data_IF_272247348043
#
_entry.id   IF_272247348043
#
_cell.length_a   1.000
_cell.length_b   1.000
_cell.length_c   1.000
_cell.angle_alpha   90.00
_cell.angle_beta   90.00
_cell.angle_gamma   90.00
#
_symmetry.space_group_name_H-M   'P 1'
#
loop_
_entity.id
_entity.type
_entity.pdbx_description
1 polymer ?
#
# COMPACT_ATOMS: atom_id res chain seq x y z
N UNK A 1 5.31 -35.43 16.66
CA UNK A 1 4.41 -34.23 16.47
C UNK A 1 4.75 -33.61 17.25
N UNK A 2 5.18 -33.27 18.40
CA UNK A 2 5.77 -32.60 19.24
C UNK A 2 7.04 -31.30 18.47
N UNK A 3 8.17 -32.23 17.90
CA UNK A 3 8.94 -31.99 17.12
C UNK A 3 8.55 -31.06 15.91
N UNK A 4 7.74 -31.15 15.30
CA UNK A 4 7.26 -30.58 14.16
C UNK A 4 6.64 -29.23 14.47
N UNK A 5 5.92 -28.77 15.59
CA UNK A 5 5.10 -27.28 16.32
C UNK A 5 6.47 -27.06 16.51
N UNK A 6 7.54 -27.18 16.98
CA UNK A 6 8.73 -26.45 17.21
C UNK A 6 9.30 -25.91 16.38
N UNK A 7 9.89 -26.98 15.13
CA UNK A 7 10.20 -26.49 14.06
C UNK A 7 9.54 -25.17 13.00
N UNK A 8 8.09 -25.39 13.44
CA UNK A 8 7.23 -24.87 12.62
C UNK A 8 7.31 -23.30 13.27
N UNK A 9 7.53 -23.23 14.89
CA UNK A 9 7.20 -22.01 15.48
C UNK A 9 8.28 -21.26 15.64
N UNK A 10 10.23 -21.99 15.72
CA UNK A 10 11.18 -21.12 14.85
C UNK A 10 11.52 -20.53 13.97
N UNK A 11 10.87 -21.50 12.84
CA UNK A 11 10.99 -20.58 11.76
C UNK A 11 10.10 -19.63 11.04
N UNK A 12 8.62 -19.28 11.93
CA UNK A 12 7.42 -18.07 11.93
C UNK A 12 8.31 -17.20 12.70
N UNK A 13 9.14 -17.65 13.50
CA UNK A 13 9.61 -16.61 14.50
C UNK A 13 10.62 -15.44 13.91
N UNK A 14 11.78 -16.97 13.22
CA UNK A 14 12.96 -16.21 12.01
C UNK A 14 12.44 -15.52 10.88
N UNK A 15 10.86 -15.66 10.40
CA UNK A 15 10.77 -15.11 8.89
C UNK A 15 9.64 -13.79 9.88
N UNK A 16 9.36 -13.48 11.08
CA UNK A 16 8.49 -12.76 11.59
C UNK A 16 9.71 -11.39 11.90
N UNK A 17 10.90 -12.22 12.47
CA UNK A 17 12.04 -11.39 12.34
C UNK A 17 12.68 -10.80 11.38
N UNK A 18 12.47 -11.29 10.07
CA UNK A 18 13.18 -10.79 9.06
C UNK A 18 11.87 -9.18 8.23
N UNK A 19 10.52 -9.62 8.59
CA UNK A 19 9.49 -8.73 8.70
C UNK A 19 9.96 -7.65 9.31
N UNK A 20 9.91 -7.76 10.48
CA UNK A 20 10.28 -6.65 11.62
C UNK A 20 11.42 -6.33 11.45
N UNK A 21 12.21 -6.86 10.83
CA UNK A 21 13.69 -6.06 10.69
C UNK A 21 13.50 -5.30 9.72
N UNK A 22 12.58 -5.80 8.46
CA UNK A 22 12.41 -4.28 7.56
C UNK A 22 11.49 -3.36 8.21
N UNK A 23 10.88 -3.71 8.97
CA UNK A 23 10.32 -2.95 10.21
C UNK A 23 11.27 -1.95 11.27
N UNK A 24 11.84 -2.31 11.85
CA UNK A 24 12.75 -2.26 12.98
C UNK A 24 14.01 -1.30 12.19
N UNK A 25 13.93 -1.54 10.72
CA UNK A 25 15.21 -0.43 10.16
C UNK A 25 14.81 1.16 10.27
N UNK A 26 13.42 1.20 10.32
CA UNK A 26 12.87 2.64 10.43
C UNK A 26 12.60 3.16 12.37
N UNK A 27 13.29 2.14 12.95
CA UNK A 27 13.85 2.36 14.26
C UNK A 27 15.06 2.65 14.65
N UNK A 28 15.99 2.52 13.74
CA UNK A 28 17.18 3.08 14.02
C UNK A 28 18.20 4.31 14.27
N UNK A 29 16.80 5.34 14.64
CA UNK A 29 17.30 6.78 15.09
C UNK A 29 16.72 6.79 16.95
N UNK A 30 16.59 6.13 17.74
CA UNK A 30 16.39 6.06 19.08
C UNK A 30 15.90 6.88 19.49
N UNK A 31 15.01 6.73 20.20
CA UNK A 31 13.73 7.28 21.45
C UNK A 31 12.68 6.94 21.79
N UNK A 32 12.59 7.43 23.19
CA UNK A 32 12.14 6.30 24.22
C UNK A 32 10.69 6.82 23.98
N UNK A 33 9.47 5.77 24.68
CA UNK A 33 7.78 5.76 24.69
C UNK A 33 7.40 5.75 25.65
N UNK A 34 6.05 6.72 26.27
CA UNK A 34 5.17 6.77 27.24
C UNK A 34 3.86 6.64 26.92
N UNK A 35 2.60 5.96 27.50
CA UNK A 35 1.42 5.66 26.83
C UNK A 35 0.29 6.52 27.98
N UNK A 36 -1.02 6.66 27.64
CA UNK A 36 -1.99 6.57 27.83
C UNK A 36 -3.29 6.21 27.16
N UNK A 37 -4.26 5.66 27.63
CA UNK A 37 -5.67 5.14 26.89
C UNK A 37 -6.81 6.37 27.03
N UNK A 38 -7.91 6.62 26.07
CA UNK A 38 -8.97 6.16 26.36
C UNK A 38 -10.11 6.14 24.81
N UNK A 39 -10.84 4.86 24.86
CA UNK A 39 -11.98 4.71 24.11
C UNK A 39 -13.32 5.61 23.65
N UNK A 40 -13.59 5.73 22.28
CA UNK A 40 -15.56 4.89 22.53
C UNK A 40 -16.32 5.20 21.04
N UNK A 41 -16.56 4.26 20.68
CA UNK A 41 -17.63 4.48 19.03
C UNK A 41 -19.21 4.98 19.30
N UNK A 42 -19.54 5.04 17.81
CA UNK A 42 -21.22 5.12 17.76
C UNK A 42 -21.76 4.53 15.77
N UNK A 43 -22.54 3.86 16.30
CA UNK A 43 -23.25 3.91 14.90
C UNK A 43 -24.50 5.07 14.18
N UNK A 44 -24.81 4.96 13.13
CA UNK A 44 -26.37 5.19 12.67
C UNK A 44 -26.23 4.58 10.98
N UNK A 45 -26.86 4.39 9.77
CA UNK A 45 -28.29 3.28 10.03
C UNK A 45 -29.07 4.19 8.71
N UNK A 46 -28.98 3.73 8.07
CA UNK A 46 -30.67 3.84 7.50
C UNK A 46 -30.90 2.74 5.98
N UNK A 47 -32.04 2.07 5.95
CA UNK A 47 -32.38 0.60 4.77
C UNK A 47 -33.34 1.26 4.57
N UNK A 48 -32.95 1.14 2.58
CA UNK A 48 -34.68 1.08 1.52
C UNK A 48 -35.35 -0.05 1.39
N UNK A 49 -36.41 -0.34 1.58
CA UNK A 49 -36.88 -1.93 1.29
C UNK A 49 -36.93 -2.01 -0.53
N UNK A 50 -36.54 -2.98 -0.76
CA UNK A 50 -36.99 -3.38 -2.04
C UNK A 50 -36.93 -5.66 -1.77
N UNK A 51 -37.78 -6.00 -2.52
CA UNK A 51 -38.35 -7.09 -1.81
C UNK A 51 -37.66 -8.32 -1.96
N UNK A 52 -37.41 -8.99 -0.60
CA UNK A 52 -36.70 -10.26 -0.23
C UNK A 52 -36.90 -11.29 -1.52
N UNK A 53 -35.91 -12.34 -2.06
CA UNK A 53 -36.30 -13.02 -2.76
C UNK A 53 -36.56 -13.81 -2.23
N UNK A 54 -37.39 -15.10 -2.38
CA UNK A 54 -37.78 -16.28 -1.43
C UNK A 54 -37.09 -17.25 -0.80
N UNK A 55 -35.86 -17.47 -1.84
CA UNK A 55 -34.42 -18.01 -1.03
C UNK A 55 -33.77 -16.90 -0.89
N UNK A 56 -32.82 -16.48 0.19
CA UNK A 56 -31.81 -15.65 0.50
C UNK A 56 -30.77 -16.39 0.97
N UNK A 57 -29.38 -15.67 1.16
CA UNK A 57 -28.22 -16.49 2.75
C UNK A 57 -29.00 -15.69 3.54
N UNK A 58 -28.79 -17.00 4.42
CA UNK A 58 -29.14 -16.52 5.76
C UNK A 58 -28.61 -15.46 6.76
N UNK A 59 -29.17 -15.00 7.08
CA UNK A 59 -29.15 -13.91 7.96
C UNK A 59 -28.89 -12.33 7.17
N UNK A 60 -29.13 -12.37 5.98
CA UNK A 60 -29.06 -11.50 4.68
C UNK A 60 -30.23 -10.50 4.82
N UNK A 61 -29.92 -8.93 5.54
CA UNK A 61 -30.63 -8.24 5.65
C UNK A 61 -31.42 -7.80 4.01
N UNK A 62 -30.21 -7.33 3.24
CA UNK A 62 -30.25 -7.15 1.52
C UNK A 62 -29.73 -7.93 1.00
N UNK A 63 -30.71 -8.99 0.08
CA UNK A 63 -30.15 -9.67 -0.73
C UNK A 63 -29.46 -9.01 -2.16
N UNK A 64 -28.19 -9.60 -2.39
CA UNK A 64 -27.50 -9.12 -3.97
C UNK A 64 -28.41 -9.90 -5.26
N UNK A 65 -28.10 -11.33 -4.28
CA UNK A 65 -29.48 -12.78 -5.66
C UNK A 65 -29.28 -13.57 -4.74
N UNK A 66 -29.90 -14.66 -4.85
CA UNK A 66 -30.50 -16.37 -4.52
C UNK A 66 -29.04 -16.56 -3.22
N UNK A 67 -27.97 -16.50 -3.93
CA UNK A 67 -26.34 -16.75 -2.92
C UNK A 67 -25.82 -16.12 -2.81
N UNK A 68 -26.15 -14.75 -2.70
CA UNK A 68 -25.65 -13.62 -2.86
C UNK A 68 -25.92 -12.39 -1.58
N UNK A 69 -25.52 -12.16 -0.56
CA UNK A 69 -25.86 -10.75 0.04
C UNK A 69 -25.37 -9.65 0.20
N UNK A 70 -26.10 -8.53 -0.10
CA UNK A 70 -25.40 -7.06 0.04
C UNK A 70 -25.42 -6.38 1.22
N UNK A 71 -26.31 -6.77 2.59
CA UNK A 71 -25.84 -6.28 3.83
C UNK A 71 -26.76 -7.32 4.40
N UNK A 72 -25.72 -7.56 5.71
CA UNK A 72 -26.37 -8.62 6.52
C UNK A 72 -27.27 -8.35 7.40
N UNK A 73 -28.06 -8.93 8.41
CA UNK A 73 -28.50 -8.14 9.40
C UNK A 73 -27.49 -8.10 10.86
N UNK A 74 -28.15 -7.67 11.68
CA UNK A 74 -27.67 -6.64 13.05
C UNK A 74 -26.67 -8.24 13.68
N UNK A 75 -25.40 -7.86 13.78
CA UNK A 75 -24.25 -8.77 14.23
C UNK A 75 -23.93 -9.70 13.17
N UNK A 76 -23.83 -9.75 11.83
CA UNK A 76 -23.24 -10.55 10.54
C UNK A 76 -22.49 -9.45 10.01
N UNK A 77 -21.65 -10.00 9.37
CA UNK A 77 -20.83 -9.20 8.12
C UNK A 77 -20.91 -9.87 6.61
N UNK A 78 -21.19 -9.42 5.26
CA UNK A 78 -20.57 -9.43 4.34
C UNK A 78 -19.86 -10.40 4.06
N UNK A 79 -19.39 -11.48 3.62
CA UNK A 79 -18.10 -12.03 3.18
C UNK A 79 -18.44 -12.99 1.98
N UNK A 80 -17.67 -12.35 0.53
CA UNK A 80 -18.22 -13.86 -0.65
C UNK A 80 -19.51 -13.91 -0.66
N UNK A 81 -20.47 -12.86 -0.82
CA UNK A 81 -21.93 -12.91 -0.68
C UNK A 81 -22.55 -13.52 0.69
N UNK A 82 -21.72 -13.89 1.64
CA UNK A 82 -22.53 -14.33 2.65
C UNK A 82 -22.73 -13.68 3.89
N UNK A 83 -23.10 -14.01 4.94
CA UNK A 83 -23.41 -13.57 6.25
C UNK A 83 -22.38 -14.15 7.74
N UNK A 84 -21.67 -13.51 7.92
CA UNK A 84 -20.75 -14.14 8.79
C UNK A 84 -21.00 -13.73 10.21
N UNK A 85 -21.13 -14.37 11.39
CA UNK A 85 -21.56 -13.71 12.74
C UNK A 85 -20.14 -13.11 13.33
N UNK A 86 -20.39 -12.07 14.16
CA UNK A 86 -19.38 -11.54 14.71
C UNK A 86 -18.82 -12.85 15.91
N UNK A 87 -19.62 -13.69 16.20
CA UNK A 87 -18.71 -14.85 16.87
C UNK A 87 -17.67 -15.75 16.68
N UNK A 88 -17.26 -15.17 15.20
CA UNK A 88 -15.92 -15.61 15.02
C UNK A 88 -15.02 -15.44 15.24
N UNK A 89 -15.24 -14.04 15.69
CA UNK A 89 -13.78 -13.11 16.81
C UNK A 89 -13.67 -14.00 18.17
N UNK A 90 -14.73 -14.45 19.24
CA UNK A 90 -14.06 -14.95 19.77
C UNK A 90 -13.76 -16.12 20.12
N UNK A 91 -12.94 -16.68 18.76
CA UNK A 91 -12.50 -18.14 18.73
C UNK A 91 -10.86 -17.21 18.60
N UNK A 92 -10.85 -16.01 18.11
CA UNK A 92 -9.07 -15.66 17.52
C UNK A 92 -8.54 -15.64 19.15
N UNK A 93 -7.06 -16.04 19.24
CA UNK A 93 -6.18 -16.38 20.33
C UNK A 93 -5.23 -14.92 19.46
N UNK A 94 -4.61 -14.00 20.58
CA UNK A 94 -4.40 -12.60 19.70
C UNK A 94 -2.90 -12.46 20.84
N UNK A 95 -2.34 -12.16 20.41
CA UNK A 95 -0.31 -11.68 21.46
C UNK A 95 0.25 -10.43 20.99
N UNK A 96 0.70 -10.04 21.94
CA UNK A 96 1.26 -8.32 21.56
C UNK A 96 2.63 -8.25 22.24
N UNK A 97 3.62 -7.80 21.26
CA UNK A 97 5.35 -7.66 21.59
C UNK A 97 5.37 -6.35 21.18
N UNK A 98 5.67 -5.72 21.72
CA UNK A 98 6.57 -4.32 21.05
C UNK A 98 4.84 -3.75 20.54
N UNK A 99 5.74 -3.49 18.89
CA UNK A 99 4.37 -2.77 17.51
C UNK A 99 4.25 -4.44 16.48
N UNK A 100 4.20 -5.27 17.53
CA UNK A 100 3.96 -6.68 16.58
C UNK A 100 2.58 -7.00 17.64
N UNK A 101 1.00 -7.08 16.92
CA UNK A 101 0.48 -7.67 17.00
C UNK A 101 -0.17 -9.29 16.25
N UNK A 102 0.20 -10.11 16.87
CA UNK A 102 -0.30 -11.34 16.31
C UNK A 102 -1.95 -11.96 16.28
N UNK A 103 -2.78 -12.38 15.56
CA UNK A 103 -3.95 -12.63 15.83
C UNK A 103 -4.34 -14.51 15.24
N UNK A 104 -4.46 -15.32 15.89
CA UNK A 104 -4.22 -16.63 15.62
C UNK A 104 -5.89 -17.43 15.85
N UNK A 105 -6.20 -17.22 14.03
CA UNK A 105 -7.99 -17.90 13.70
C UNK A 105 -7.46 -18.78 12.70
N UNK A 106 -8.10 -19.80 12.61
CA UNK A 106 -8.35 -20.97 11.32
C UNK A 106 -9.51 -20.67 10.42
N UNK A 107 -10.39 -19.49 11.09
CA UNK A 107 -11.21 -19.17 10.10
C UNK A 107 -10.96 -17.98 9.32
N UNK A 108 -9.89 -17.49 10.16
CA UNK A 108 -9.79 -16.09 9.46
C UNK A 108 -8.68 -16.11 8.41
N UNK A 109 -7.72 -17.04 9.17
CA UNK A 109 -6.82 -18.10 8.21
C UNK A 109 -7.64 -18.56 6.63
N UNK A 110 -8.79 -19.03 6.65
CA UNK A 110 -9.32 -19.95 5.76
C UNK A 110 -10.16 -19.00 4.55
N UNK A 111 -10.73 -17.90 5.67
CA UNK A 111 -10.74 -16.31 4.63
C UNK A 111 -9.51 -15.52 3.54
N UNK A 112 -8.48 -15.40 4.09
CA UNK A 112 -7.41 -15.19 3.78
C UNK A 112 -7.03 -16.25 2.68
N UNK A 113 -7.03 -17.11 2.91
CA UNK A 113 -6.92 -18.60 1.57
C UNK A 113 -7.84 -18.39 0.58
N UNK A 114 -9.19 -18.37 0.21
CA UNK A 114 -10.20 -18.06 -0.36
C UNK A 114 -9.81 -16.72 -1.20
N UNK A 115 -9.22 -15.52 -0.16
CA UNK A 115 -8.87 -14.32 -0.92
C UNK A 115 -7.55 -14.32 -1.77
N UNK A 116 -7.21 -15.46 -1.59
CA UNK A 116 -5.78 -15.58 -2.36
C UNK A 116 -5.89 -16.55 -3.68
N UNK A 117 -6.85 -17.38 -3.37
CA UNK A 117 -7.18 -18.58 -4.46
C UNK A 117 -8.08 -17.76 -5.81
N UNK A 118 -8.88 -16.18 -5.09
CA UNK A 118 -9.44 -15.83 -6.07
C UNK A 118 -11.31 -15.63 -5.89
N UNK A 119 -11.40 -17.00 -4.74
CA UNK A 119 -12.85 -17.51 -4.90
C UNK A 119 -13.66 -16.21 -3.79
N UNK A 120 -12.82 -15.09 -3.81
CA UNK A 120 -13.55 -14.11 -2.82
C UNK A 120 -12.92 -13.14 -3.43
N UNK A 121 -13.52 -11.84 -3.20
CA UNK A 121 -12.56 -10.17 -3.25
C UNK A 121 -11.48 -10.43 -1.91
N UNK A 122 -10.28 -9.87 -2.30
CA UNK A 122 -9.50 -9.57 -1.71
C UNK A 122 -9.78 -8.68 -0.44
N UNK A 123 -10.26 -7.53 -0.77
CA UNK A 123 -11.00 -6.63 0.08
C UNK A 123 -11.85 -7.34 1.25
N UNK A 124 -12.06 -7.82 0.74
CA UNK A 124 -13.26 -8.96 1.78
C UNK A 124 -12.43 -9.73 2.52
N UNK A 125 -11.57 -10.52 2.15
CA UNK A 125 -10.73 -11.02 3.47
C UNK A 125 -9.99 -10.29 4.36
N UNK A 126 -9.24 -9.35 4.08
CA UNK A 126 -8.48 -8.43 4.68
C UNK A 126 -9.92 -7.15 5.51
N UNK A 127 -10.34 -6.82 5.03
CA UNK A 127 -11.44 -6.61 6.20
C UNK A 127 -12.08 -7.31 7.16
N UNK A 128 -12.26 -8.66 6.96
CA UNK A 128 -12.43 -9.33 8.32
C UNK A 128 -11.02 -9.35 9.20
N UNK A 129 -10.29 -9.77 8.67
CA UNK A 129 -9.01 -9.51 9.77
C UNK A 129 -9.01 -8.51 10.04
N UNK A 130 -9.02 -7.14 9.77
CA UNK A 130 -9.10 -5.91 10.38
C UNK A 130 -10.15 -5.39 11.61
N UNK A 131 -11.79 -6.41 10.60
CA UNK A 131 -12.59 -6.25 12.16
C UNK A 131 -12.18 -7.18 12.96
N UNK A 132 -11.67 -8.63 12.91
CA UNK A 132 -11.22 -9.19 13.90
C UNK A 132 -10.05 -8.37 14.86
N UNK A 133 -9.31 -7.46 14.41
CA UNK A 133 -8.01 -6.50 14.85
C UNK A 133 -8.99 -5.84 15.96
N UNK A 134 -9.93 -4.58 15.13
CA UNK A 134 -10.32 -3.86 15.90
C UNK A 134 -11.23 -4.26 17.23
N UNK A 135 -11.79 -5.85 16.89
CA UNK A 135 -13.04 -6.06 18.43
C UNK A 135 -11.82 -6.27 19.15
N UNK A 136 -10.21 -6.10 19.44
CA UNK A 136 -9.57 -6.50 20.29
C UNK A 136 -8.54 -5.01 20.86
N UNK A 137 -8.19 -4.43 19.82
CA UNK A 137 -7.30 -3.28 19.76
C UNK A 137 -8.19 -2.09 19.39
N UNK A 138 -7.81 -0.80 20.70
CA UNK A 138 -8.67 0.35 19.51
C UNK A 138 -7.44 0.99 18.47
N UNK A 139 -8.57 1.74 17.50
CA UNK A 139 -7.77 2.20 16.73
C UNK A 139 -6.91 3.47 16.94
N UNK A 140 -5.35 3.16 17.10
CA UNK A 140 -4.62 3.92 17.13
C UNK A 140 -3.25 3.51 16.43
N UNK A 141 -3.41 2.62 15.64
CA UNK A 141 -1.96 2.36 14.43
C UNK A 141 -2.37 3.30 13.36
N UNK A 142 -1.57 3.55 12.31
CA UNK A 142 -1.34 4.34 11.56
C UNK A 142 -1.29 3.44 10.21
N UNK A 143 -1.09 2.16 10.63
CA UNK A 143 -1.20 0.74 9.34
C UNK A 143 -1.29 -0.63 9.79
N UNK A 144 -1.91 -1.58 9.25
CA UNK A 144 -2.14 -3.09 9.72
C UNK A 144 -1.84 -3.63 8.34
N UNK A 145 -0.55 -4.39 8.44
CA UNK A 145 -0.12 -5.54 7.78
C UNK A 145 -0.21 -7.30 7.87
N UNK A 146 -1.56 -7.43 7.09
CA UNK A 146 -1.86 -9.27 7.51
C UNK A 146 -0.95 -10.07 6.47
N UNK A 147 -0.30 -10.61 7.25
CA UNK A 147 0.62 -11.87 7.05
C UNK A 147 0.06 -12.78 7.37
N UNK A 148 -0.12 -13.89 6.34
CA UNK A 148 -0.95 -15.28 6.99
C UNK A 148 0.39 -15.99 7.18
N UNK A 149 0.53 -17.17 8.27
CA UNK A 149 1.42 -17.93 8.76
C UNK A 149 2.08 -18.51 8.21
N UNK A 150 1.52 -19.01 6.89
CA UNK A 150 1.99 -19.58 5.47
C UNK A 150 2.32 -19.22 4.41
N UNK A 151 3.07 -19.31 3.44
CA UNK A 151 2.62 -18.99 2.09
C UNK A 151 1.39 -20.02 1.28
N UNK A 152 0.48 -18.59 0.83
CA UNK A 152 -0.86 -18.64 -0.03
C UNK A 152 -0.32 -19.06 -1.12
N UNK A 153 -1.37 -20.68 -1.83
CA UNK A 153 -1.30 -20.29 -3.38
C UNK A 153 -2.00 -19.50 -3.97
N UNK A 154 -2.15 -19.07 -5.23
CA UNK A 154 -3.21 -18.55 -5.61
C UNK A 154 -2.81 -17.70 -7.08
N UNK A 155 -3.81 -16.70 -7.70
CA UNK A 155 -4.03 -15.74 -8.94
C UNK A 155 -2.71 -14.40 -8.65
N UNK A 156 -3.02 -13.84 -7.25
CA UNK A 156 -2.03 -12.83 -7.45
C UNK A 156 -1.03 -12.01 -6.40
N UNK A 157 -0.53 -11.16 -6.59
CA UNK A 157 0.42 -10.50 -6.18
C UNK A 157 1.44 -10.83 -4.29
N UNK A 158 2.39 -10.69 -4.47
CA UNK A 158 3.02 -11.00 -3.09
C UNK A 158 2.50 -10.01 -1.89
N UNK A 159 2.07 -8.78 -2.43
CA UNK A 159 1.74 -7.70 -1.35
C UNK A 159 0.57 -6.90 -1.89
N UNK A 160 -0.59 -6.16 -1.69
CA UNK A 160 -1.32 -5.47 -2.00
C UNK A 160 -1.55 -4.22 -1.22
N UNK A 161 -1.71 -2.88 -1.14
CA UNK A 161 -1.93 -2.10 -0.25
C UNK A 161 -3.69 -1.95 -0.48
N UNK A 162 -4.42 -1.63 0.59
CA UNK A 162 -5.71 -1.33 0.79
C UNK A 162 -5.65 0.41 1.62
N UNK A 163 -6.44 1.34 0.87
CA UNK A 163 -6.46 2.72 1.18
C UNK A 163 -7.78 2.10 1.95
N UNK A 164 -8.00 3.37 3.02
CA UNK A 164 -9.07 2.58 4.14
C UNK A 164 -9.60 3.92 3.86
N UNK A 165 -10.76 4.29 3.12
CA UNK A 165 -11.23 5.44 3.59
C UNK A 165 -11.82 5.45 5.19
N UNK A 166 -10.91 6.09 5.82
CA UNK A 166 -11.25 6.67 6.96
C UNK A 166 -12.69 6.52 7.29
N UNK A 167 -13.62 5.75 7.62
CA UNK A 167 -15.30 5.92 7.88
C UNK A 167 -15.51 7.56 8.12
N UNK A 168 -15.97 8.15 7.17
CA UNK A 168 -16.11 9.99 7.14
C UNK A 168 -15.88 10.55 8.40
N UNK A 169 -16.21 10.15 9.55
CA UNK A 169 -15.79 10.47 10.47
C UNK A 169 -13.97 10.55 10.59
N UNK A 170 -13.66 11.59 10.22
CA UNK A 170 -12.41 12.27 11.09
C UNK A 170 -11.54 11.86 12.25
N UNK A 171 -12.17 10.75 13.05
CA UNK A 171 -11.70 9.66 14.11
C UNK A 171 -10.61 8.57 14.15
N UNK A 172 -10.99 8.00 12.76
CA UNK A 172 -9.80 6.85 12.30
C UNK A 172 -8.33 7.23 11.97
N UNK A 173 -7.95 6.55 12.88
CA UNK A 173 -5.82 6.43 12.79
C UNK A 173 -5.72 5.77 11.82
N UNK A 174 -6.07 4.52 11.34
CA UNK A 174 -5.55 3.51 10.57
C UNK A 174 -6.04 3.86 9.26
N UNK A 175 -4.95 4.18 8.35
CA UNK A 175 -4.70 5.15 7.25
C UNK A 175 -4.58 4.03 5.68
N UNK A 176 -4.36 2.82 6.41
CA UNK A 176 -3.85 1.56 5.28
C UNK A 176 -4.10 0.03 5.89
N UNK A 177 -4.29 -0.85 4.84
CA UNK A 177 -4.40 -2.23 5.28
C UNK A 177 -3.51 -2.79 4.63
N UNK A 178 -2.27 -3.61 4.50
CA UNK A 178 -1.68 -4.17 3.50
C UNK A 178 -1.62 -5.64 3.60
N UNK A 179 -2.05 -6.65 3.06
CA UNK A 179 -1.80 -7.61 2.63
C UNK A 179 -0.62 -8.14 2.16
N UNK A 180 -0.32 -9.12 2.68
CA UNK A 180 1.18 -9.76 2.47
C UNK A 180 1.05 -11.17 2.38
N UNK A 181 1.69 -12.07 1.20
CA UNK A 181 1.60 -13.29 1.35
C UNK A 181 3.23 -13.98 2.42
N UNK A 182 3.39 -15.08 2.43
CA UNK A 182 4.64 -15.05 3.43
C UNK A 182 5.52 -15.36 1.99
N UNK A 183 6.81 -14.96 2.19
CA UNK A 183 8.30 -14.93 0.86
C UNK A 183 7.98 -16.31 0.57
N UNK A 184 8.10 -16.76 -0.82
CA UNK A 184 8.47 -18.11 -1.28
C UNK A 184 9.89 -17.41 -1.58
N UNK A 185 11.11 -18.75 -1.96
CA UNK A 185 11.98 -17.96 -2.06
C UNK A 185 12.00 -17.81 -3.48
N UNK A 186 10.77 -17.67 -4.33
CA UNK A 186 11.28 -16.90 -5.75
C UNK A 186 10.34 -15.61 -5.64
N UNK A 187 10.38 -15.01 -4.58
CA UNK A 187 8.97 -13.93 -4.22
C UNK A 187 10.28 -12.88 -4.39
N UNK A 188 10.22 -12.20 -5.90
CA UNK A 188 10.98 -10.59 -5.98
C UNK A 188 9.83 -10.04 -4.75
N UNK A 189 11.01 -9.56 -4.56
CA UNK A 189 10.10 -8.57 -3.23
C UNK A 189 9.55 -7.69 -3.63
N UNK A 190 8.49 -7.42 -2.96
CA UNK A 190 7.42 -6.29 -3.03
C UNK A 190 6.98 -5.95 -1.91
N UNK A 191 8.19 -5.23 -1.07
CA UNK A 191 7.94 -5.25 0.08
C UNK A 191 6.94 -4.27 0.64
N UNK A 192 6.78 -4.19 2.31
CA UNK A 192 6.21 -3.26 3.00
C UNK A 192 6.18 -1.75 2.19
N UNK A 193 7.63 -1.46 1.87
CA UNK A 193 7.86 0.02 1.72
C UNK A 193 7.28 0.29 0.16
N UNK A 194 7.30 -0.24 -0.90
CA UNK A 194 6.18 0.20 -2.15
C UNK A 194 4.74 0.24 -1.54
N UNK A 195 3.99 -0.73 -0.67
CA UNK A 195 3.20 -0.64 -0.10
C UNK A 195 2.59 0.83 0.80
N UNK A 196 3.73 0.99 1.26
CA UNK A 196 3.71 2.36 2.56
C UNK A 196 4.03 3.58 1.20
N UNK A 197 4.17 3.49 0.00
CA UNK A 197 4.38 4.55 -0.34
C UNK A 197 3.39 4.99 -0.84
N UNK A 198 2.53 3.89 -1.44
CA UNK A 198 0.88 4.25 -2.17
C UNK A 198 0.26 4.95 -1.45
N UNK A 199 0.21 5.17 0.15
CA UNK A 199 -0.68 5.90 1.12
C UNK A 199 0.02 7.43 1.17
N UNK A 200 1.70 7.23 1.68
CA UNK A 200 1.95 8.78 1.64
C UNK A 200 2.68 9.49 0.41
N UNK A 201 2.86 8.77 -0.31
CA UNK A 201 3.56 9.54 -1.87
C UNK A 201 2.59 10.15 -2.66
N UNK A 202 1.42 10.11 -2.12
CA UNK A 202 -0.24 10.53 -2.48
C UNK A 202 0.17 11.22 -4.27
N UNK A 203 -0.24 10.22 -4.94
CA UNK A 203 0.54 10.77 -6.70
C UNK A 203 -0.61 11.30 -7.05
N UNK A 204 -1.60 11.52 -7.01
CA UNK A 204 -2.42 12.25 -7.49
C UNK A 204 -2.25 13.72 -7.91
N UNK A 205 -1.85 14.44 -6.48
CA UNK A 205 -1.61 15.94 -6.46
C UNK A 205 -0.58 16.32 -7.75
N UNK A 206 0.37 15.50 -7.75
CA UNK A 206 1.57 15.91 -8.65
C UNK A 206 1.21 15.66 -10.22
N UNK A 207 -0.36 14.99 -10.61
CA UNK A 207 -0.54 15.01 -12.34
C UNK A 207 -0.72 16.30 -13.19
N UNK A 208 -0.74 17.75 -12.44
CA UNK A 208 -0.56 18.44 -12.83
C UNK A 208 0.81 18.71 -13.47
N UNK A 209 1.65 18.32 -12.68
CA UNK A 209 3.14 18.18 -13.55
C UNK A 209 3.59 17.27 -14.38
N UNK A 210 2.95 16.04 -14.11
CA UNK A 210 3.06 14.87 -14.95
C UNK A 210 1.75 14.47 -15.68
N UNK A 211 1.53 15.40 -16.78
CA UNK A 211 0.01 15.03 -17.48
C UNK A 211 -0.30 13.97 -17.94
N UNK A 212 -1.24 13.32 -17.32
CA UNK A 212 -1.19 11.98 -18.54
C UNK A 212 -0.78 10.58 -17.57
N UNK A 213 0.25 10.73 -16.71
CA UNK A 213 0.65 9.79 -15.59
C UNK A 213 -0.07 8.55 -14.81
N UNK A 214 -0.73 9.53 -14.23
CA UNK A 214 -1.87 8.67 -13.55
C UNK A 214 -2.80 7.44 -14.87
N UNK A 215 -3.05 7.96 -15.85
CA UNK A 215 -3.46 7.05 -16.99
C UNK A 215 -3.12 6.04 -17.84
N UNK A 216 -1.48 6.44 -17.57
CA UNK A 216 -1.13 5.30 -18.76
C UNK A 216 -0.07 4.71 -17.45
N UNK A 217 -0.04 4.71 -16.08
CA UNK A 217 1.52 3.97 -15.38
C UNK A 217 0.71 4.10 -14.01
N UNK A 218 -0.81 4.44 -13.60
CA UNK A 218 -1.32 4.27 -12.21
C UNK A 218 -0.46 5.07 -11.19
N UNK A 219 -0.63 4.71 -10.11
CA UNK A 219 0.06 5.60 -9.00
C UNK A 219 1.72 5.06 -8.56
N UNK A 220 1.79 5.02 -10.06
CA UNK A 220 3.44 5.04 -10.26
C UNK A 220 4.26 6.28 -10.92
N UNK A 221 5.62 6.52 -10.59
CA UNK A 221 5.96 7.30 -10.93
C UNK A 221 6.28 7.15 -13.15
N UNK A 222 5.57 6.23 -13.58
CA UNK A 222 5.50 6.51 -14.72
C UNK A 222 6.63 6.34 -15.52
N UNK A 223 7.11 7.19 -16.60
CA UNK A 223 7.81 7.52 -17.41
C UNK A 223 8.81 8.67 -17.08
N UNK A 224 9.08 8.72 -15.81
CA UNK A 224 10.18 9.99 -14.53
C UNK A 224 11.14 8.99 -14.80
N UNK A 225 11.95 10.29 -14.75
CA UNK A 225 13.84 10.01 -14.25
C UNK A 225 14.33 11.07 -13.19
N UNK A 226 14.85 10.08 -12.45
CA UNK A 226 15.22 10.58 -10.90
C UNK A 226 16.98 10.34 -11.04
N UNK A 227 17.44 10.85 -10.32
CA UNK A 227 18.86 10.36 -9.77
C UNK A 227 18.98 9.18 -9.39
N UNK A 228 17.97 8.88 -8.37
CA UNK A 228 17.72 7.40 -8.35
C UNK A 228 16.53 7.01 -8.47
N UNK A 229 16.20 5.72 -8.98
CA UNK A 229 14.72 5.81 -9.59
C UNK A 229 14.19 5.79 -8.05
N UNK A 230 12.47 5.28 -8.25
CA UNK A 230 11.62 5.17 -7.29
C UNK A 230 11.38 4.07 -6.70
N UNK A 231 10.88 3.86 -5.43
CA UNK A 231 10.18 2.51 -5.11
C UNK A 231 8.92 2.01 -5.57
N UNK A 232 8.66 2.75 -6.57
CA UNK A 232 7.22 2.98 -7.26
C UNK A 232 7.55 3.45 -8.55
N UNK A 233 9.17 2.65 -9.26
CA UNK A 233 9.35 2.80 -10.43
C UNK A 233 9.69 3.62 -11.20
N UNK A 234 9.54 3.90 -12.23
CA UNK A 234 10.55 5.10 -12.82
C UNK A 234 11.81 4.62 -13.42
N UNK A 235 12.54 5.47 -13.68
CA UNK A 235 14.08 5.33 -13.90
C UNK A 235 14.98 6.22 -13.45
N UNK A 236 16.49 5.77 -13.03
CA UNK A 236 17.65 6.25 -12.68
C UNK A 236 18.27 7.69 -13.65
N UNK A 237 18.71 8.67 -13.73
CA UNK A 237 19.09 9.56 -14.81
C UNK A 237 20.26 8.77 -15.75
N UNK A 238 21.02 7.73 -15.13
CA UNK A 238 21.81 6.88 -16.25
C UNK A 238 21.42 6.05 -16.74
N UNK A 239 19.96 6.02 -16.93
CA UNK A 239 18.88 4.92 -17.75
C UNK A 239 18.61 6.06 -18.76
N UNK A 240 18.95 6.90 -18.77
CA UNK A 240 18.52 7.83 -19.78
C UNK A 240 19.16 9.38 -20.25
N UNK A 241 19.61 9.48 -21.68
CA UNK A 241 20.20 10.22 -22.27
C UNK A 241 19.68 10.42 -23.83
N UNK A 242 19.86 11.81 -23.77
CA UNK A 242 19.90 12.24 -25.42
C UNK A 242 20.35 11.86 -26.81
N UNK A 243 20.00 12.10 -27.31
CA UNK A 243 20.86 11.80 -28.77
C UNK A 243 22.08 12.38 -28.67
N UNK A 244 21.65 13.58 -28.37
CA UNK A 244 22.83 14.73 -28.51
C UNK A 244 22.12 15.52 -27.42
N UNK A 245 23.05 16.50 -26.70
CA UNK A 245 22.80 17.89 -25.86
C UNK A 245 22.76 16.84 -24.10
N UNK A 246 22.27 17.65 -23.41
CA UNK A 246 22.03 17.14 -22.11
C UNK A 246 20.33 17.26 -22.01
N UNK A 247 19.82 16.13 -21.06
CA UNK A 247 18.76 15.73 -20.18
C UNK A 247 18.54 17.04 -19.24
N UNK A 248 17.30 17.39 -20.00
CA UNK A 248 16.80 18.86 -18.97
C UNK A 248 16.79 20.28 -19.31
N UNK A 249 18.06 20.18 -20.49
CA UNK A 249 18.51 21.49 -21.19
C UNK A 249 17.61 21.51 -22.31
N UNK A 250 17.47 22.51 -22.90
CA UNK A 250 16.66 22.97 -24.39
C UNK A 250 18.03 22.27 -25.59
N UNK A 251 18.88 21.97 -25.76
CA UNK A 251 19.73 21.48 -26.19
C UNK A 251 19.84 19.67 -26.10
N UNK A 252 18.83 18.94 -25.10
CA UNK A 252 18.67 17.53 -25.56
C UNK A 252 18.47 17.11 -26.76
N UNK A 253 18.00 16.34 -27.44
CA UNK A 253 17.98 15.96 -28.78
C UNK A 253 17.04 14.90 -28.67
N UNK A 254 15.94 14.70 -29.26
CA UNK A 254 15.12 13.33 -29.32
C UNK A 254 15.45 12.79 -30.54
N UNK A 255 15.41 11.28 -30.48
CA UNK A 255 14.98 10.43 -29.56
C UNK A 255 15.84 10.55 -28.33
N UNK A 256 15.26 9.94 -27.18
CA UNK A 256 16.32 9.77 -26.12
C UNK A 256 16.40 8.22 -26.28
N UNK A 257 17.63 7.74 -25.87
CA UNK A 257 18.03 6.66 -25.55
C UNK A 257 17.73 6.25 -24.12
N UNK A 258 16.70 5.33 -24.12
CA UNK A 258 16.08 4.94 -23.02
C UNK A 258 16.50 3.43 -22.58
N UNK A 259 16.91 2.62 -21.12
CA UNK A 259 17.23 1.42 -20.81
C UNK A 259 16.25 1.39 -20.17
N UNK A 260 15.24 0.16 -20.73
CA UNK A 260 14.93 -0.26 -19.93
C UNK A 260 14.89 -1.58 -19.05
N UNK A 261 16.14 -2.25 -19.08
CA UNK A 261 17.32 -2.82 -18.28
C UNK A 261 17.36 -2.09 -16.76
N UNK A 262 17.26 -1.16 -16.40
CA UNK A 262 17.37 -0.22 -14.96
C UNK A 262 15.78 0.09 -14.54
N UNK A 263 15.14 0.15 -15.34
CA UNK A 263 13.91 0.90 -14.83
C UNK A 263 12.32 0.27 -15.45
N UNK A 264 11.65 0.78 -15.01
CA UNK A 264 9.97 0.51 -15.74
C UNK A 264 9.22 1.94 -15.02
N UNK A 265 8.05 1.94 -16.18
CA UNK A 265 7.58 2.81 -15.87
C UNK A 265 6.20 2.71 -14.62
N UNK A 266 5.96 1.29 -14.28
CA UNK A 266 5.15 0.73 -13.34
C UNK A 266 5.83 -0.55 -12.62
N UNK A 267 6.99 -0.82 -12.47
CA UNK A 267 8.18 -1.54 -12.09
C UNK A 267 8.55 -1.05 -10.75
N UNK A 268 8.09 -1.80 -9.92
CA UNK A 268 8.94 -1.28 -8.24
C UNK A 268 9.76 -1.98 -8.33
N UNK A 269 10.66 -1.59 -7.68
CA UNK A 269 11.71 -1.96 -7.28
C UNK A 269 12.32 -1.90 -5.95
N UNK A 270 12.66 -2.82 -4.89
CA UNK A 270 12.27 -2.78 -3.36
C UNK A 270 13.92 -3.21 -3.14
N UNK A 271 14.81 -3.64 -3.71
CA UNK A 271 16.05 -3.96 -2.86
C UNK A 271 17.04 -2.72 -3.65
N UNK A 272 16.37 -1.72 -4.20
CA UNK A 272 17.42 -0.50 -4.33
C UNK A 272 18.03 0.58 -3.37
N UNK A 273 17.51 -0.10 -2.08
CA UNK A 273 18.60 0.56 -0.51
C UNK A 273 17.29 1.47 -0.35
N UNK A 274 15.93 1.50 -0.08
CA UNK A 274 15.04 2.61 0.08
C UNK A 274 14.76 3.48 -0.92
N UNK A 275 13.67 4.35 -0.06
CA UNK A 275 13.00 5.32 -1.14
C UNK A 275 14.16 6.50 -1.68
N UNK A 276 14.02 6.79 -2.65
CA UNK A 276 14.25 8.43 -3.13
C UNK A 276 14.55 9.64 -2.72
N UNK A 277 14.71 10.20 -3.24
CA UNK A 277 14.96 11.88 -2.43
C UNK A 277 13.14 12.92 -2.84
N UNK A 278 13.06 12.18 -3.98
CA UNK A 278 11.41 12.83 -4.40
C UNK A 278 10.48 11.87 -3.62
N UNK A 279 10.51 10.50 -3.37
CA UNK A 279 9.42 9.32 -2.49
C UNK A 279 9.44 10.14 -1.24
N UNK A 280 10.61 10.88 -0.93
CA UNK A 280 10.92 11.37 0.52
C UNK A 280 10.20 12.57 0.97
N UNK A 281 9.97 13.22 -0.46
CA UNK A 281 9.48 15.12 -0.21
C UNK A 281 8.19 14.77 -0.37
N UNK A 282 7.61 13.42 -1.83
CA UNK A 282 6.41 13.62 -1.64
C UNK A 282 5.60 12.77 -0.24
N UNK A 283 6.46 12.37 0.33
CA UNK A 283 6.38 11.16 1.72
C UNK A 283 6.06 12.68 3.18
N UNK A 284 6.57 13.60 2.79
CA UNK A 284 6.78 14.76 4.01
C UNK A 284 8.10 14.67 4.92
N UNK A 285 8.61 13.38 4.75
CA UNK A 285 9.77 13.46 5.14
C UNK A 285 11.00 14.12 4.79
N UNK A 286 11.33 14.76 3.79
CA UNK A 286 12.28 15.57 2.97
C UNK A 286 11.41 16.68 2.50
N UNK A 287 12.21 18.20 2.50
CA UNK A 287 11.50 19.21 2.11
C UNK A 287 12.63 19.48 0.61
N UNK A 288 12.16 20.75 0.24
CA UNK A 288 12.95 20.90 -1.32
C UNK A 288 14.30 21.50 -1.20
N UNK A 289 14.56 22.57 -0.04
CA UNK A 289 15.62 23.23 0.14
C UNK A 289 16.53 21.94 0.50
N UNK A 290 16.32 21.14 0.84
CA UNK A 290 17.78 19.98 1.29
C UNK A 290 18.09 19.16 -0.07
N UNK A 291 17.34 19.73 -1.45
CA UNK A 291 17.95 19.25 -2.42
C UNK A 291 17.63 20.28 -4.06
N UNK A 292 18.67 21.18 -3.51
CA UNK A 292 18.42 22.17 -4.73
C UNK A 292 18.86 22.19 -6.17
N UNK A 293 19.88 20.89 -6.47
CA UNK A 293 20.24 20.39 -7.58
C UNK A 293 19.17 19.27 -8.53
N UNK A 294 18.54 18.70 -7.53
CA UNK A 294 17.87 17.43 -7.90
C UNK A 294 16.46 18.02 -9.02
N UNK A 295 16.57 17.41 -9.88
CA UNK A 295 15.68 17.56 -10.57
C UNK A 295 14.63 15.98 -11.16
N UNK A 296 13.41 16.02 -11.34
CA UNK A 296 12.56 15.09 -11.56
C UNK A 296 12.26 15.16 -13.34
N UNK A 297 13.16 14.19 -14.08
CA UNK A 297 12.13 14.45 -15.77
C UNK A 297 11.20 13.72 -16.10
N UNK A 298 9.99 14.32 -16.31
CA UNK A 298 8.78 13.62 -17.14
C UNK A 298 8.72 13.52 -18.26
N UNK A 299 8.76 12.13 -19.05
CA UNK A 299 8.45 11.94 -20.48
C UNK A 299 6.64 12.13 -20.64
N UNK A 300 6.09 13.20 -21.26
CA UNK A 300 4.82 13.15 -21.07
C UNK A 300 4.28 12.69 -22.24
N UNK A 301 3.65 11.52 -22.86
CA UNK A 301 3.51 11.25 -24.65
C UNK A 301 4.11 10.05 -25.09
N UNK A 302 5.42 9.23 -23.94
CA UNK A 302 6.31 8.41 -24.41
C UNK A 302 5.89 7.76 -25.64
N UNK A 303 6.35 7.76 -26.67
CA UNK A 303 5.80 6.06 -27.99
C UNK A 303 6.41 5.13 -27.31
N UNK A 304 6.92 4.57 -25.88
CA UNK A 304 6.91 3.73 -25.89
C UNK A 304 7.19 3.68 -24.05
N UNK A 305 6.63 2.98 -23.77
CA UNK A 305 6.66 2.56 -21.80
C UNK A 305 7.18 1.49 -21.26
N UNK A 306 7.03 0.41 -21.97
CA UNK A 306 7.62 -1.01 -21.70
C UNK A 306 8.74 -1.23 -22.82
N UNK A 307 10.09 -1.95 -22.50
CA UNK A 307 11.15 -2.50 -23.26
C UNK A 307 12.07 -3.49 -23.40
N UNK A 308 12.67 -3.35 -23.31
CA UNK A 308 14.30 -4.49 -23.04
C UNK A 308 15.38 -3.89 -23.32
N UNK A 309 16.33 -3.47 -22.69
CA UNK A 309 18.00 -2.66 -23.16
C UNK A 309 17.84 -2.15 -23.60
N UNK A 310 18.27 -0.75 -24.33
CA UNK A 310 18.19 0.50 -24.19
C UNK A 310 17.47 0.56 -25.98
N UNK A 311 16.52 1.38 -25.31
CA UNK A 311 15.48 1.85 -26.92
C UNK A 311 15.69 3.35 -27.51
N UNK A 312 15.01 3.50 -28.08
CA UNK A 312 14.67 4.95 -28.67
C UNK A 312 12.93 5.46 -27.90
N UNK A 313 13.42 6.30 -27.37
CA UNK A 313 11.73 6.99 -27.47
C UNK A 313 11.59 8.32 -27.34
N UNK A 314 10.11 8.79 -27.78
CA UNK A 314 10.08 10.29 -28.15
C UNK A 314 9.17 10.51 -27.09
N UNK A 315 9.39 11.69 -26.93
CA UNK A 315 8.02 12.43 -26.03
C UNK A 315 7.36 13.98 -26.24
N UNK A 316 6.19 13.81 -26.45
CA UNK A 316 5.71 14.66 -26.69
C UNK A 316 5.97 16.23 -26.21
N UNK A 317 6.33 15.94 -24.50
CA UNK A 317 6.53 16.92 -23.74
C UNK A 317 7.86 16.44 -23.23
N UNK A 318 8.84 16.95 -23.07
CA UNK A 318 9.88 16.82 -21.81
C UNK A 318 9.85 17.82 -20.83
N UNK A 319 9.45 17.44 -19.49
CA UNK A 319 8.72 18.53 -18.31
C UNK A 319 9.95 17.80 -17.59
N UNK A 320 10.80 19.58 -16.64
CA UNK A 320 11.73 19.63 -16.31
C UNK A 320 11.07 20.00 -15.03
N UNK A 321 11.10 19.12 -13.50
CA UNK A 321 10.43 19.47 -12.48
C UNK A 321 11.65 19.68 -11.30
N UNK A 322 11.12 20.59 -10.62
CA UNK A 322 12.47 20.76 -9.46
C UNK A 322 11.73 20.59 -8.19
N UNK A 323 12.50 20.11 -7.47
CA UNK A 323 11.74 20.15 -5.56
C UNK A 323 10.65 20.97 -5.60
N UNK A 324 11.26 22.70 -5.87
CA UNK A 324 10.41 23.50 -5.31
C UNK A 324 8.93 23.56 -6.38
N UNK A 325 8.66 23.00 -7.63
CA UNK A 325 7.46 22.43 -7.78
C UNK A 325 6.93 22.06 -7.57
N UNK A 326 7.31 20.20 -7.12
CA UNK A 326 6.72 19.29 -6.22
C UNK A 326 5.96 20.02 -5.08
N UNK A 327 7.05 20.57 -3.91
CA UNK A 327 6.49 20.88 -2.58
C UNK A 327 5.60 21.94 -3.08
N UNK A 328 5.32 22.85 -3.92
CA UNK A 328 4.57 24.14 -4.59
C UNK A 328 3.38 23.07 -5.23
N UNK A 329 3.10 22.20 -5.85
CA UNK A 329 2.19 21.29 -6.49
C UNK A 329 1.14 20.68 -5.40
N UNK A 330 2.10 20.57 -4.06
CA UNK A 330 1.38 20.02 -2.87
C UNK A 330 0.80 20.83 -1.55
N UNK A 331 1.15 22.55 -1.97
CA UNK A 331 0.38 23.34 -0.95
C UNK A 331 -0.90 23.34 -1.08
N UNK A 332 -1.50 23.82 -0.11
CA UNK A 332 -3.24 23.37 0.04
C UNK A 332 -4.04 24.41 -1.32
N UNK A 333 -4.41 23.45 -2.05
CA UNK A 333 -6.12 24.09 -2.61
C UNK A 333 -7.04 23.69 -2.49
N UNK A 334 -7.99 24.23 -2.92
CA UNK A 334 -9.59 23.60 -2.43
C UNK A 334 -9.68 22.43 -3.01
N UNK A 335 -9.03 21.61 -3.83
CA UNK A 335 -9.00 20.09 -3.70
C UNK A 335 -7.92 19.24 -3.17
N UNK A 336 -7.41 19.85 -1.88
CA UNK A 336 -6.04 19.32 -1.17
C UNK A 336 -6.86 18.92 0.22
N UNK A 337 -8.05 18.63 0.04
CA UNK A 337 -8.39 18.20 1.19
C UNK A 337 -7.57 16.99 2.49
N UNK A 338 -7.30 15.96 1.48
CA UNK A 338 -6.33 15.21 1.88
C UNK A 338 -5.23 15.56 2.66
N UNK A 339 -4.38 16.97 2.94
CA UNK A 339 -3.43 17.51 4.14
C UNK A 339 -2.89 16.69 4.86
N UNK A 340 -4.11 16.21 5.52
CA UNK A 340 -3.94 15.49 6.80
C UNK A 340 -3.12 14.33 7.05
N UNK A 341 -2.47 14.32 5.76
CA UNK A 341 -1.87 13.09 5.47
C UNK A 341 -0.19 13.10 5.35
N UNK A 342 0.44 13.81 5.08
CA UNK A 342 2.11 13.92 4.90
C UNK A 342 2.15 13.23 6.55
N UNK A 343 3.69 12.40 5.91
CA UNK A 343 4.37 11.96 7.52
C UNK A 343 5.46 13.44 7.87
N UNK A 344 5.62 14.08 9.62
CA UNK A 344 6.46 15.05 9.76
C UNK A 344 7.43 14.63 10.16
N UNK A 345 8.76 15.11 9.82
CA UNK A 345 10.19 14.61 10.04
C UNK A 345 10.25 14.37 11.63
N UNK A 346 10.12 12.60 12.21
CA UNK A 346 9.64 12.32 13.73
C UNK A 346 8.84 11.94 14.13
N UNK A 347 7.69 11.77 13.05
CA UNK A 347 6.54 11.07 13.63
C UNK A 347 6.56 9.30 13.48
N UNK A 348 6.09 9.22 14.46
CA UNK A 348 5.88 7.59 14.81
C UNK A 348 5.37 6.93 14.45
N UNK A 349 5.32 6.17 13.26
CA UNK A 349 4.19 4.78 13.20
C UNK A 349 3.91 3.89 13.84
N UNK A 350 2.69 3.94 14.28
CA UNK A 350 2.34 2.54 14.87
C UNK A 350 1.88 1.10 13.69
N UNK A 351 2.68 0.20 13.36
CA UNK A 351 2.00 -0.77 12.71
C UNK A 351 1.55 -1.81 13.34
N UNK A 352 0.86 -3.00 13.21
CA UNK A 352 0.55 -4.05 13.53
C UNK A 352 1.14 -4.80 12.47
N UNK A 353 1.46 -5.79 12.83
CA UNK A 353 1.81 -7.17 12.04
C UNK A 353 0.56 -8.26 12.33
N UNK A 354 0.01 -8.47 11.71
CA UNK A 354 -1.20 -9.88 11.76
C UNK A 354 -1.00 -10.60 11.49
N UNK A 355 -0.53 -11.63 12.11
CA UNK A 355 -0.46 -13.37 11.50
C UNK A 355 -1.69 -14.41 11.43
#
# INVERSE_FOLDING_TARGET
RRSQSTKRGEMIKTRCQKTLAACLLLSACGYHISIRESLHLSHAGNTSHTDRPASCVDNCAVCKSDSACSECSDGFHVIGGHCVSESVFSEVTHGVKGNLVLLGSAVLFGYLQQAFEGTIERSEGLNLVLRAFFHYYTDTFDFVVALPESTLSGQCTSAENFHLEGDNSRKSRLRSAVIMNMYSPQTSAIPLLHELEHEWGVFSDIETLTPGRLRTSGPHWGMSVMNKRGMLGGFPISAVSCTSGTLGETSCEQPLRWDFSQGGATTSHDDIGGYNNFDLLLMGLKNASSMPDEKLFFCEGASKVTGSGVENVTCSTIHVISAEDIEGALKPGPSNAVRDHFLTPGDTLRVAVVT
#
